data_IF_218319150509
#
_entry.id   IF_218319150509
#
_cell.length_a   1.000
_cell.length_b   1.000
_cell.length_c   1.000
_cell.angle_alpha   90.00
_cell.angle_beta   90.00
_cell.angle_gamma   90.00
#
_symmetry.space_group_name_H-M   'P 1'
#
loop_
_entity.id
_entity.type
_entity.pdbx_description
1 polymer ?
#
# COMPACT_ATOMS: atom_id res chain seq x y z
N UNK A 1 -55.07 36.82 13.32
CA UNK A 1 -53.54 37.02 12.85
C UNK A 1 -52.82 35.58 12.41
N UNK A 2 -52.15 35.56 11.34
CA UNK A 2 -51.65 34.38 10.70
C UNK A 2 -50.43 33.85 11.84
N UNK A 3 -49.73 32.87 11.79
CA UNK A 3 -48.71 32.56 12.83
C UNK A 3 -47.37 33.40 12.08
N UNK A 4 -46.83 33.94 12.30
CA UNK A 4 -45.62 34.24 12.13
C UNK A 4 -44.49 33.20 11.71
N UNK A 5 -43.87 33.03 10.90
CA UNK A 5 -43.44 32.04 10.15
C UNK A 5 -41.66 32.16 10.64
N UNK A 6 -42.05 31.05 11.36
CA UNK A 6 -40.53 30.07 12.60
C UNK A 6 -39.38 30.61 11.47
N UNK A 7 -38.43 31.35 11.31
CA UNK A 7 -37.31 31.59 11.21
C UNK A 7 -36.30 30.45 11.80
N UNK A 8 -36.43 29.21 10.67
CA UNK A 8 -35.21 28.24 10.82
C UNK A 8 -33.67 28.77 11.55
N UNK A 9 -33.54 28.28 12.57
CA UNK A 9 -31.68 29.18 13.22
C UNK A 9 -30.72 28.93 12.00
N UNK A 10 -30.45 30.01 12.45
CA UNK A 10 -28.99 30.14 11.43
C UNK A 10 -27.85 29.32 11.48
N UNK A 11 -27.67 28.69 12.12
CA UNK A 11 -27.15 27.33 11.82
C UNK A 11 -27.22 26.40 11.57
N UNK A 12 -28.73 25.78 11.35
CA UNK A 12 -29.12 24.89 10.18
C UNK A 12 -28.77 25.41 8.82
N UNK A 13 -28.95 26.15 8.67
CA UNK A 13 -28.84 26.97 7.04
C UNK A 13 -26.75 27.05 7.23
N UNK A 14 -26.20 27.53 8.23
CA UNK A 14 -24.73 27.29 7.83
C UNK A 14 -24.27 26.06 7.51
N UNK A 15 -24.57 24.88 8.91
CA UNK A 15 -23.98 23.47 8.37
C UNK A 15 -24.61 22.84 7.08
N UNK A 16 -25.68 23.24 6.60
CA UNK A 16 -25.77 22.82 5.30
C UNK A 16 -25.05 23.73 3.91
N UNK A 17 -25.11 24.62 4.12
CA UNK A 17 -23.90 25.50 3.55
C UNK A 17 -22.31 24.81 3.47
N UNK A 18 -22.15 24.77 4.41
CA UNK A 18 -20.45 23.85 5.01
C UNK A 18 -20.51 22.51 4.29
N UNK A 19 -21.57 21.41 4.36
CA UNK A 19 -21.95 20.18 3.93
C UNK A 19 -21.88 20.20 2.47
N UNK A 20 -22.74 21.13 2.19
CA UNK A 20 -23.04 21.75 0.24
C UNK A 20 -21.27 21.66 0.06
N UNK A 21 -20.14 22.76 0.49
CA UNK A 21 -19.24 22.92 -0.06
C UNK A 21 -18.43 22.48 0.30
N UNK A 22 -17.88 21.50 0.96
CA UNK A 22 -17.32 19.74 1.34
C UNK A 22 -18.08 19.12 0.43
N UNK A 23 -19.20 18.68 -0.32
CA UNK A 23 -19.28 17.70 -1.09
C UNK A 23 -19.05 18.23 -2.83
N UNK A 24 -18.93 19.12 -3.08
CA UNK A 24 -18.46 19.79 -4.18
C UNK A 24 -17.17 20.09 -4.31
N UNK A 25 -16.09 20.10 -2.94
CA UNK A 25 -14.77 20.43 -3.50
C UNK A 25 -14.30 19.14 -3.07
N UNK A 26 -14.86 17.88 -2.17
CA UNK A 26 -14.39 16.34 -2.11
C UNK A 26 -14.87 15.75 -4.34
N UNK A 27 -15.49 16.74 -4.60
CA UNK A 27 -16.12 15.78 -5.70
C UNK A 27 -15.22 16.56 -6.87
N UNK A 28 -14.87 17.73 -6.95
CA UNK A 28 -13.84 17.86 -7.78
C UNK A 28 -12.40 17.87 -7.31
N UNK A 29 -12.00 17.39 -5.78
CA UNK A 29 -10.96 16.75 -5.73
C UNK A 29 -10.55 15.20 -6.37
N UNK A 30 -12.00 14.91 -6.46
CA UNK A 30 -11.88 13.08 -6.91
C UNK A 30 -11.85 13.22 -8.34
N UNK A 31 -12.63 14.27 -9.36
CA UNK A 31 -12.08 14.88 -10.30
C UNK A 31 -10.36 14.12 -11.09
N UNK A 32 -10.13 15.53 -9.99
CA UNK A 32 -8.54 15.64 -10.24
C UNK A 32 -7.70 14.56 -10.33
N UNK A 33 -7.91 13.49 -9.28
CA UNK A 33 -7.43 12.52 -8.85
C UNK A 33 -7.45 11.04 -9.69
N UNK A 34 -8.90 11.38 -10.99
CA UNK A 34 -9.67 10.40 -11.42
C UNK A 34 -8.85 10.71 -13.03
N UNK A 35 -8.43 12.20 -13.19
CA UNK A 35 -8.49 12.92 -14.66
C UNK A 35 -7.17 12.56 -14.36
N UNK A 36 -6.26 13.28 -13.39
CA UNK A 36 -4.74 12.89 -13.71
C UNK A 36 -3.90 12.10 -13.12
N UNK A 37 -4.60 11.35 -12.31
CA UNK A 37 -3.90 10.37 -12.12
C UNK A 37 -2.73 10.82 -11.30
N UNK A 38 -1.48 10.67 -11.45
CA UNK A 38 -0.04 10.58 -10.42
C UNK A 38 0.53 11.35 -11.27
N UNK A 39 -0.38 11.97 -12.54
CA UNK A 39 0.53 12.88 -13.28
C UNK A 39 1.05 14.43 -12.71
N UNK A 40 0.74 14.94 -11.56
CA UNK A 40 0.81 15.80 -11.18
C UNK A 40 0.78 15.55 -9.60
N UNK A 41 1.53 16.52 -8.77
CA UNK A 41 1.80 16.54 -6.98
C UNK A 41 0.37 16.48 -6.72
N UNK A 42 -0.08 17.76 -7.28
CA UNK A 42 -1.50 17.73 -6.32
C UNK A 42 -2.43 16.26 -6.61
N UNK A 43 -2.73 16.05 -7.55
CA UNK A 43 -3.56 14.64 -7.75
C UNK A 43 -2.78 13.43 -7.40
N UNK A 44 -1.62 13.36 -6.93
CA UNK A 44 -0.61 12.64 -6.35
C UNK A 44 -0.74 12.90 -4.61
N UNK A 45 -1.15 13.44 -4.38
CA UNK A 45 -1.23 14.22 -2.81
C UNK A 45 -3.02 13.63 -2.30
N UNK A 46 -3.69 14.52 -3.35
CA UNK A 46 -5.02 14.18 -2.97
C UNK A 46 -5.39 12.58 -2.85
N UNK A 47 -4.76 11.69 -3.91
CA UNK A 47 -4.98 10.09 -3.97
C UNK A 47 -4.06 9.78 -2.82
N UNK A 48 -3.28 9.97 -2.06
CA UNK A 48 -2.45 9.52 -1.47
C UNK A 48 -3.12 9.83 -0.15
N UNK A 49 -3.81 10.95 0.26
CA UNK A 49 -4.40 11.34 1.57
C UNK A 49 -6.52 11.11 1.18
N UNK A 50 -6.62 10.08 0.13
CA UNK A 50 -8.14 10.20 -0.19
C UNK A 50 -8.95 9.84 0.92
N UNK A 51 -8.59 8.86 1.72
CA UNK A 51 -9.12 7.97 3.23
C UNK A 51 -9.24 9.45 3.87
N UNK A 52 -8.76 9.88 3.92
CA UNK A 52 -8.87 10.99 5.01
C UNK A 52 -10.03 12.07 4.67
N UNK A 53 -10.27 12.96 3.35
CA UNK A 53 -11.21 13.74 2.74
C UNK A 53 -12.51 13.36 2.34
N UNK A 54 -11.96 11.66 2.10
CA UNK A 54 -13.27 10.82 1.58
C UNK A 54 -14.29 10.82 2.37
N UNK A 55 -13.61 10.34 3.85
CA UNK A 55 -14.25 9.71 5.00
C UNK A 55 -15.46 10.12 5.74
N UNK A 56 -15.67 11.81 5.55
CA UNK A 56 -16.34 12.60 5.86
C UNK A 56 -18.15 12.43 5.30
N UNK A 57 -17.88 12.12 3.77
CA UNK A 57 -19.12 11.91 3.15
C UNK A 57 -19.91 10.61 3.67
N UNK A 58 -19.55 9.54 4.23
CA UNK A 58 -20.08 8.43 4.64
C UNK A 58 -21.07 9.13 5.79
N UNK A 59 -20.88 10.02 6.91
CA UNK A 59 -21.51 10.60 8.40
C UNK A 59 -22.28 11.01 7.53
N UNK A 60 -22.41 12.09 6.32
CA UNK A 60 -23.09 13.41 5.51
C UNK A 60 -24.04 12.55 4.99
N UNK A 61 -24.25 11.83 4.01
CA UNK A 61 -25.26 11.08 3.59
C UNK A 61 -26.15 10.68 4.70
N UNK A 62 -26.34 10.10 5.95
CA UNK A 62 -27.34 9.82 6.24
C UNK A 62 -27.88 11.05 7.46
N UNK A 63 -26.98 11.94 8.09
CA UNK A 63 -27.25 13.33 8.31
C UNK A 63 -28.10 14.44 7.00
N UNK A 64 -27.93 13.99 5.97
CA UNK A 64 -28.31 14.93 4.95
C UNK A 64 -30.01 14.31 4.62
N UNK A 65 -29.85 12.81 4.40
CA UNK A 65 -31.26 12.35 4.17
C UNK A 65 -32.30 12.58 5.50
N UNK A 66 -32.38 12.70 6.98
CA UNK A 66 -32.34 13.45 8.14
C UNK A 66 -32.81 13.94 8.22
N UNK A 67 -32.17 15.24 7.75
CA UNK A 67 -32.62 16.27 7.27
C UNK A 67 -33.86 17.07 5.76
N UNK A 68 -33.85 15.64 5.27
CA UNK A 68 -34.71 16.03 4.13
C UNK A 68 -33.61 16.90 2.99
N UNK A 69 -32.61 17.21 3.13
CA UNK A 69 -31.56 17.77 2.26
C UNK A 69 -31.38 17.58 1.26
N UNK A 70 -31.83 17.29 -0.14
CA UNK A 70 -31.62 17.18 -1.61
C UNK A 70 -30.39 17.84 -1.88
N UNK A 71 -30.13 18.61 -1.70
CA UNK A 71 -29.38 19.21 -2.25
C UNK A 71 -27.70 19.07 -1.26
N UNK A 72 -27.88 18.88 0.06
CA UNK A 72 -26.48 18.14 0.49
C UNK A 72 -26.39 16.74 -0.06
N UNK A 73 -27.63 16.11 -0.17
CA UNK A 73 -27.30 14.54 -0.52
C UNK A 73 -26.81 14.42 -1.73
N UNK A 74 -27.16 15.77 -2.73
CA UNK A 74 -26.51 15.10 -4.31
C UNK A 74 -25.08 15.69 -4.55
N UNK A 75 -24.71 16.92 -3.48
CA UNK A 75 -23.24 16.89 -3.32
C UNK A 75 -22.20 16.04 -2.63
N UNK A 76 -22.99 14.92 -2.04
CA UNK A 76 -22.16 14.42 -1.13
C UNK A 76 -22.15 12.86 -1.20
N UNK A 77 -22.83 12.95 -2.72
CA UNK A 77 -23.10 11.43 -2.91
C UNK A 77 -21.89 11.23 -3.48
N UNK A 78 -21.58 11.40 -4.74
CA UNK A 78 -19.89 11.27 -5.23
C UNK A 78 -18.78 10.92 -4.36
N UNK A 79 -18.19 11.37 -3.60
CA UNK A 79 -17.21 11.17 -3.01
C UNK A 79 -17.83 9.72 -1.79
N UNK A 80 -18.98 9.84 -1.43
CA UNK A 80 -19.76 9.09 -0.47
C UNK A 80 -19.67 7.63 -1.14
N UNK A 81 -19.67 7.45 -2.50
CA UNK A 81 -19.58 6.49 -3.46
C UNK A 81 -18.48 5.75 -3.42
N UNK A 82 -16.71 6.68 -3.34
CA UNK A 82 -15.75 6.50 -3.12
C UNK A 82 -15.11 6.16 -2.34
N UNK A 83 -15.83 6.73 -1.18
CA UNK A 83 -15.72 6.50 0.73
C UNK A 83 -16.46 4.98 0.60
N UNK A 84 -17.49 5.00 -0.13
CA UNK A 84 -17.64 3.33 0.23
C UNK A 84 -17.07 2.48 -0.12
N UNK A 85 -16.76 2.36 -1.61
CA UNK A 85 -15.97 1.49 -2.81
C UNK A 85 -14.70 1.17 -1.80
N UNK A 86 -13.85 2.39 -1.45
CA UNK A 86 -12.34 2.16 -0.56
C UNK A 86 -12.64 1.65 0.48
N UNK A 87 -13.61 1.60 1.45
CA UNK A 87 -14.23 1.03 2.78
C UNK A 87 -14.55 -0.17 2.57
N UNK A 88 -15.35 -0.25 1.89
CA UNK A 88 -16.57 -1.76 1.38
C UNK A 88 -16.59 -2.70 1.81
N UNK A 89 -14.78 -3.39 1.06
CA UNK A 89 -14.26 -4.48 1.41
C UNK A 89 -13.85 -4.71 2.65
N UNK A 90 -13.20 -3.91 3.35
CA UNK A 90 -13.18 -4.12 4.92
C UNK A 90 -14.36 -4.70 5.65
N UNK A 91 -15.58 -3.91 5.23
CA UNK A 91 -16.31 -3.91 6.52
C UNK A 91 -17.02 -5.39 5.77
N UNK A 92 -17.10 -5.85 4.69
CA UNK A 92 -18.04 -7.11 3.95
C UNK A 92 -16.83 -8.24 4.61
N UNK A 93 -15.35 -8.05 4.30
CA UNK A 93 -14.55 -8.64 5.19
C UNK A 93 -14.52 -9.38 6.57
N UNK A 94 -15.02 -8.10 7.26
CA UNK A 94 -15.32 -8.35 8.87
C UNK A 94 -16.56 -9.70 9.12
N UNK A 95 -17.45 -9.54 8.15
CA UNK A 95 -18.82 -10.56 8.25
C UNK A 95 -18.40 -11.70 7.47
N UNK A 96 -17.59 -11.79 6.36
CA UNK A 96 -17.11 -12.58 6.03
C UNK A 96 -16.15 -13.52 6.04
N UNK A 97 -15.42 -13.94 6.82
CA UNK A 97 -14.09 -14.24 7.34
C UNK A 97 -13.79 -15.51 6.33
N UNK A 98 -12.57 -15.65 5.69
CA UNK A 98 -11.78 -16.41 5.43
C UNK A 98 -11.77 -17.89 6.05
N UNK A 99 -12.38 -18.86 5.68
CA UNK A 99 -12.43 -20.15 7.05
C UNK A 99 -11.15 -21.32 6.13
N UNK A 100 -9.90 -21.07 5.88
CA UNK A 100 -8.88 -21.74 5.23
C UNK A 100 -7.48 -21.65 6.12
N UNK A 101 -6.92 -22.49 6.55
CA UNK A 101 -5.57 -22.76 6.93
C UNK A 101 -4.66 -22.34 5.79
N UNK A 102 -3.48 -21.68 6.41
CA UNK A 102 -2.39 -20.46 5.61
C UNK A 102 -1.59 -21.85 5.26
N UNK A 103 -1.13 -21.50 3.97
CA UNK A 103 0.01 -22.46 3.37
C UNK A 103 1.21 -22.03 3.63
N UNK A 104 1.13 -20.67 3.74
CA UNK A 104 2.50 -19.57 3.73
C UNK A 104 2.24 -18.32 4.40
N UNK A 105 3.45 -17.84 5.18
CA UNK A 105 3.06 -16.35 5.83
C UNK A 105 4.21 -15.36 4.60
N UNK A 106 3.54 -14.38 4.34
CA UNK A 106 4.94 -14.05 3.53
C UNK A 106 4.65 -12.64 4.42
N UNK A 107 5.37 -11.70 4.27
CA UNK A 107 5.42 -10.39 5.38
C UNK A 107 6.45 -9.49 4.47
N UNK A 108 6.04 -8.17 4.58
CA UNK A 108 7.35 -7.00 3.70
C UNK A 108 7.42 -5.81 4.55
N UNK A 109 8.02 -5.67 5.24
CA UNK A 109 8.57 -4.46 5.84
C UNK A 109 9.75 -3.64 5.47
N UNK A 110 9.23 -2.00 5.45
CA UNK A 110 9.94 -1.08 5.03
C UNK A 110 11.13 -0.86 6.87
N UNK A 111 12.21 -1.31 6.54
CA UNK A 111 12.97 -0.71 8.12
C UNK A 111 13.15 0.25 8.36
N UNK A 112 13.41 1.33 7.30
CA UNK A 112 13.61 2.68 7.34
C UNK A 112 15.10 2.78 7.52
N UNK A 113 16.16 1.80 6.96
CA UNK A 113 17.69 1.58 7.66
C UNK A 113 17.74 0.83 8.50
N UNK A 114 18.24 0.87 10.10
CA UNK A 114 18.66 0.06 11.40
C UNK A 114 17.24 0.95 11.94
N UNK A 115 16.57 1.74 11.52
CA UNK A 115 16.15 2.17 12.56
C UNK A 115 14.79 1.47 13.21
N UNK A 116 13.74 -0.04 11.80
CA UNK A 116 13.40 -1.28 12.42
C UNK A 116 13.71 -2.34 12.71
N UNK A 117 14.91 -2.17 12.98
CA UNK A 117 15.61 -3.55 13.58
C UNK A 117 14.18 -4.37 14.76
N UNK A 118 14.02 -3.18 15.61
CA UNK A 118 13.19 -4.23 16.94
C UNK A 118 12.46 -4.35 16.21
N UNK A 119 11.55 -3.40 15.11
CA UNK A 119 10.02 -4.06 14.83
C UNK A 119 10.17 -5.19 13.92
N UNK A 120 11.56 -5.73 13.23
CA UNK A 120 11.29 -6.75 11.90
C UNK A 120 11.92 -7.97 13.40
N UNK A 121 12.55 -7.74 14.60
CA UNK A 121 12.84 -8.59 15.77
C UNK A 121 11.25 -9.18 16.35
N UNK A 122 10.38 -8.18 16.29
CA UNK A 122 9.01 -8.42 16.57
C UNK A 122 8.54 -9.46 16.25
N UNK A 123 7.99 -8.58 14.25
CA UNK A 123 7.73 -9.49 13.40
C UNK A 123 8.11 -11.42 13.39
N UNK A 124 9.51 -11.20 13.44
CA UNK A 124 9.91 -12.31 13.35
C UNK A 124 9.37 -13.53 14.53
N UNK A 125 9.65 -12.66 15.54
CA UNK A 125 8.93 -13.42 16.98
C UNK A 125 8.02 -13.99 16.92
N UNK A 126 6.92 -12.96 16.61
CA UNK A 126 5.48 -13.04 16.53
C UNK A 126 4.49 -13.37 16.29
N UNK A 127 5.03 -13.61 15.25
CA UNK A 127 4.11 -13.73 14.02
C UNK A 127 5.09 -15.09 12.56
N UNK A 128 6.43 -15.15 12.75
CA UNK A 128 7.04 -16.62 11.77
C UNK A 128 6.84 -16.26 10.57
N UNK A 129 7.43 -15.06 10.05
CA UNK A 129 6.60 -15.26 8.14
C UNK A 129 7.96 -16.42 8.21
N UNK A 130 7.25 -17.21 6.70
CA UNK A 130 8.05 -17.93 6.18
C UNK A 130 9.14 -16.84 4.85
N UNK A 131 8.57 -16.31 4.40
CA UNK A 131 9.10 -15.24 3.46
C UNK A 131 9.13 -13.78 3.98
N UNK A 132 9.79 -12.92 3.55
CA UNK A 132 10.31 -11.83 4.41
C UNK A 132 10.70 -10.79 3.15
N UNK A 133 10.44 -9.95 2.70
CA UNK A 133 10.18 -8.34 1.48
C UNK A 133 10.61 -7.89 2.13
N UNK A 134 11.60 -7.14 2.47
CA UNK A 134 12.19 -6.19 3.15
C UNK A 134 13.63 -5.10 2.12
N UNK A 135 12.77 -3.57 2.48
CA UNK A 135 13.03 -2.31 2.12
C UNK A 135 13.96 -2.06 2.76
N UNK A 136 14.77 -0.94 2.44
CA UNK A 136 15.38 -0.09 2.87
C UNK A 136 16.89 -0.51 4.08
N UNK A 137 17.13 -2.10 3.47
CA UNK A 137 18.44 -2.40 4.00
C UNK A 137 19.66 -2.51 3.71
N UNK A 138 20.42 -1.27 4.52
CA UNK A 138 21.62 0.23 4.33
C UNK A 138 22.61 -1.46 4.40
N UNK A 139 23.29 -0.95 2.75
CA UNK A 139 24.70 -2.24 2.86
C UNK A 139 25.10 -2.14 4.15
N UNK A 140 25.63 -1.11 4.66
CA UNK A 140 26.82 -0.99 5.82
C UNK A 140 26.05 -2.03 7.62
N UNK A 141 25.15 -2.13 7.33
CA UNK A 141 24.04 -3.05 8.17
C UNK A 141 23.40 -4.25 8.05
N UNK A 142 23.90 -4.81 6.64
CA UNK A 142 23.76 -6.42 6.28
C UNK A 142 24.01 -7.51 6.99
N UNK A 143 25.72 -7.24 7.37
CA UNK A 143 26.10 -7.87 8.07
C UNK A 143 25.54 -8.20 9.65
N UNK A 144 25.04 -7.19 10.00
CA UNK A 144 24.47 -7.39 11.53
C UNK A 144 22.78 -7.87 11.61
N UNK A 145 22.43 -7.88 10.43
CA UNK A 145 21.11 -7.95 10.03
C UNK A 145 21.08 -10.48 9.96
N UNK A 146 22.44 -10.38 9.13
CA UNK A 146 22.76 -11.62 8.97
C UNK A 146 23.36 -11.99 10.18
N UNK A 147 23.64 -11.50 11.10
CA UNK A 147 23.98 -12.08 12.41
C UNK A 147 22.62 -12.51 13.23
N UNK A 148 22.00 -11.83 13.52
CA UNK A 148 20.66 -11.39 13.89
C UNK A 148 19.84 -12.65 13.67
N UNK A 149 19.25 -12.79 12.23
CA UNK A 149 18.53 -13.16 11.53
C UNK A 149 18.69 -14.41 10.70
N UNK A 150 20.03 -14.66 10.34
CA UNK A 150 20.47 -15.71 9.81
C UNK A 150 19.90 -16.96 9.49
N UNK A 151 20.72 -17.58 10.97
CA UNK A 151 19.94 -19.15 11.40
C UNK A 151 18.48 -19.00 11.26
N UNK A 152 17.36 -18.25 11.29
CA UNK A 152 15.85 -18.37 11.23
C UNK A 152 15.61 -18.36 9.53
N UNK A 153 16.45 -17.36 8.88
CA UNK A 153 16.59 -17.55 7.23
C UNK A 153 17.39 -17.52 6.40
N UNK A 154 17.74 -19.11 6.23
CA UNK A 154 18.69 -19.29 5.71
C UNK A 154 19.40 -19.06 3.84
N UNK A 155 18.45 -18.70 3.77
CA UNK A 155 18.02 -18.35 2.04
C UNK A 155 18.04 -16.83 1.87
N UNK A 156 18.58 -15.85 1.28
CA UNK A 156 18.85 -14.26 1.38
C UNK A 156 19.09 -14.32 0.23
N UNK A 157 18.40 -13.16 -0.47
CA UNK A 157 18.91 -12.13 -1.52
C UNK A 157 19.33 -10.99 -1.29
N UNK A 158 19.86 -10.13 -1.58
CA UNK A 158 20.04 -8.51 -1.34
C UNK A 158 20.37 -7.88 -2.78
N UNK A 159 19.01 -7.03 -2.90
CA UNK A 159 19.84 -6.21 -4.52
C UNK A 159 21.00 -5.27 -4.18
N UNK A 160 21.44 -5.26 -5.63
CA UNK A 160 22.44 -4.01 -5.21
C UNK A 160 21.97 -2.66 -4.81
N UNK A 161 22.79 -2.07 -3.87
CA UNK A 161 22.69 -0.68 -2.85
C UNK A 161 22.24 0.47 -3.91
N UNK A 162 21.04 0.95 -3.58
CA UNK A 162 21.13 2.41 -4.85
C UNK A 162 21.84 3.30 -4.21
N UNK A 163 21.69 4.68 -5.30
CA UNK A 163 22.89 5.32 -4.93
C UNK A 163 22.47 6.28 -3.51
N UNK A 164 21.57 5.47 -2.76
CA UNK A 164 21.37 6.33 -1.02
C UNK A 164 22.30 5.24 -0.28
N UNK A 165 22.63 4.50 -0.65
CA UNK A 165 23.36 3.06 0.11
C UNK A 165 22.82 2.10 0.59
N UNK A 166 21.30 2.21 0.79
CA UNK A 166 19.88 1.46 0.79
C UNK A 166 20.02 0.07 -0.42
N UNK A 167 18.92 -0.90 -0.29
CA UNK A 167 18.72 -1.84 -1.11
C UNK A 167 17.50 -2.99 -0.85
N UNK A 168 17.21 -3.19 -1.14
CA UNK A 168 16.13 -4.73 -1.11
C UNK A 168 16.26 -6.33 -0.75
N UNK A 169 15.39 -6.73 0.18
CA UNK A 169 15.99 -7.77 0.46
C UNK A 169 14.81 -9.01 0.36
N UNK A 170 15.21 -10.21 0.00
CA UNK A 170 14.14 -11.01 -0.18
C UNK A 170 14.83 -12.35 0.77
N UNK A 171 14.13 -12.45 2.02
CA UNK A 171 14.75 -13.52 2.95
C UNK A 171 13.67 -14.70 3.30
N UNK A 172 14.15 -16.22 3.16
CA UNK A 172 13.38 -17.31 3.01
C UNK A 172 13.86 -18.22 4.13
N UNK A 173 12.81 -18.76 4.42
CA UNK A 173 12.57 -20.22 4.99
C UNK A 173 13.30 -21.37 4.39
N UNK A 174 12.43 -21.34 2.73
CA UNK A 174 12.47 -21.87 1.95
C UNK A 174 13.55 -21.80 0.27
N UNK A 175 14.21 -22.91 0.06
CA UNK A 175 15.19 -22.68 -1.10
C UNK A 175 15.43 -21.75 -1.77
N UNK A 176 16.19 -20.57 -2.37
CA UNK A 176 15.92 -19.75 -3.94
C UNK A 176 16.28 -20.69 -4.62
N UNK A 177 15.47 -20.96 -5.62
CA UNK A 177 16.25 -22.03 -6.81
C UNK A 177 17.14 -20.75 -7.77
N UNK A 178 16.52 -19.41 -7.85
CA UNK A 178 17.19 -18.55 -8.95
C UNK A 178 16.96 -16.94 -8.09
N UNK A 179 17.85 -16.25 -8.92
CA UNK A 179 17.65 -14.92 -8.18
C UNK A 179 17.68 -13.73 -9.41
N UNK A 180 17.07 -13.43 -10.25
CA UNK A 180 16.99 -12.70 -11.51
C UNK A 180 16.80 -10.73 -11.38
N UNK A 181 18.16 -10.50 -11.94
CA UNK A 181 17.54 -8.76 -12.19
C UNK A 181 16.56 -8.52 -12.76
N UNK A 182 15.55 -7.56 -12.19
CA UNK A 182 14.41 -6.67 -13.27
C UNK A 182 15.53 -5.98 -14.17
N UNK A 183 15.15 -6.51 -15.25
CA UNK A 183 15.23 -5.43 -16.58
C UNK A 183 14.07 -4.26 -16.66
N UNK A 184 14.29 -3.32 -17.81
CA UNK A 184 13.70 -2.34 -17.83
C UNK A 184 13.01 -1.09 -17.04
N UNK A 185 13.44 -1.70 -16.09
CA UNK A 185 12.75 -0.51 -15.02
C UNK A 185 13.49 1.41 -15.65
N UNK A 186 12.49 1.96 -15.37
CA UNK A 186 12.97 3.69 -15.90
C UNK A 186 13.72 4.06 -15.11
N UNK A 187 14.48 4.99 -15.60
CA UNK A 187 15.66 5.98 -15.11
C UNK A 187 14.94 6.84 -13.73
N UNK A 188 15.94 6.54 -12.46
CA UNK A 188 15.31 7.05 -11.28
C UNK A 188 14.75 6.12 -10.63
N UNK A 189 14.34 4.59 -11.15
CA UNK A 189 14.11 3.47 -9.78
C UNK A 189 14.70 2.65 -9.60
N UNK A 190 14.61 2.21 -8.21
CA UNK A 190 15.81 1.18 -7.57
C UNK A 190 16.00 0.08 -8.30
N UNK A 191 17.44 -0.60 -8.41
CA UNK A 191 17.22 -2.13 -8.56
C UNK A 191 16.24 -2.76 -8.18
N UNK A 192 15.63 -3.54 -8.51
CA UNK A 192 14.76 -4.94 -8.03
C UNK A 192 15.71 -6.41 -8.76
N UNK A 193 15.09 -7.14 -8.30
CA UNK A 193 15.22 -8.48 -8.24
C UNK A 193 14.00 -9.56 -7.67
N UNK A 194 14.00 -10.37 -9.09
CA UNK A 194 12.82 -11.87 -8.54
C UNK A 194 14.20 -12.65 -8.24
N UNK A 195 13.09 -12.87 -6.46
CA UNK A 195 13.90 -14.30 -6.02
C UNK A 195 12.90 -15.40 -6.23
N UNK A 196 13.11 -16.16 -6.82
CA UNK A 196 12.39 -17.62 -7.14
C UNK A 196 12.06 -18.67 -6.21
N UNK A 197 11.67 -19.03 -5.20
CA UNK A 197 11.90 -19.86 -4.46
C UNK A 197 11.16 -21.20 -4.95
N UNK A 198 11.38 -22.26 -4.13
CA UNK A 198 11.42 -24.00 -3.66
C UNK A 198 10.12 -24.11 -2.45
N UNK A 199 9.00 -24.10 -2.62
CA UNK A 199 7.90 -23.93 -1.69
C UNK A 199 7.26 -25.15 -1.88
N UNK A 200 8.26 -26.44 -1.30
CA UNK A 200 7.46 -28.09 -1.31
C UNK A 200 7.27 -28.07 -2.66
N UNK A 201 8.16 -28.19 -3.30
CA UNK A 201 7.81 -28.27 -4.76
C UNK A 201 7.41 -27.14 -5.70
N UNK A 202 6.66 -26.25 -5.20
CA UNK A 202 6.04 -25.35 -5.97
C UNK A 202 7.10 -24.24 -6.14
N UNK A 203 6.82 -23.04 -7.68
CA UNK A 203 7.44 -22.31 -7.68
C UNK A 203 6.88 -20.91 -7.63
N UNK A 204 7.03 -20.11 -6.44
CA UNK A 204 6.84 -18.59 -6.11
C UNK A 204 7.87 -17.71 -6.11
N UNK A 205 7.76 -17.66 -7.18
CA UNK A 205 8.61 -15.59 -7.95
C UNK A 205 8.19 -14.28 -6.24
N UNK A 206 9.08 -14.00 -5.76
CA UNK A 206 9.10 -13.03 -4.60
C UNK A 206 9.83 -11.84 -5.17
N UNK A 207 9.05 -10.71 -5.73
CA UNK A 207 9.36 -9.28 -5.65
C UNK A 207 9.52 -8.71 -4.40
N UNK A 208 10.87 -8.54 -3.99
CA UNK A 208 10.71 -7.29 -2.94
C UNK A 208 10.59 -5.46 -3.68
N UNK A 209 9.68 -4.70 -3.52
CA UNK A 209 9.22 -3.14 -4.07
C UNK A 209 9.49 -2.44 -3.09
N UNK A 210 10.20 -1.41 -3.69
CA UNK A 210 10.55 0.14 -3.53
C UNK A 210 10.47 0.94 -4.16
N UNK A 211 9.05 1.86 -4.61
CA UNK A 211 8.78 2.32 -6.19
C UNK A 211 9.35 4.23 -5.29
N UNK A 212 9.78 4.41 -6.44
CA UNK A 212 10.35 6.03 -6.30
C UNK A 212 9.74 6.55 -4.95
N UNK A 213 10.17 7.36 -4.05
CA UNK A 213 10.08 8.26 -3.02
C UNK A 213 9.59 9.52 -3.40
N UNK A 214 8.28 9.82 -3.33
CA UNK A 214 8.23 11.23 -3.69
C UNK A 214 8.76 12.71 -2.92
N UNK A 215 9.48 11.51 -1.92
CA UNK A 215 10.61 12.29 -0.63
C UNK A 215 9.40 13.91 -0.31
N UNK A 216 8.10 14.13 -0.02
CA UNK A 216 6.73 15.03 0.23
C UNK A 216 7.86 15.41 2.15
N UNK A 217 8.45 14.37 2.58
CA UNK A 217 8.92 14.79 4.14
C UNK A 217 9.96 14.95 3.89
N UNK A 218 10.99 14.64 2.98
CA UNK A 218 12.49 14.48 3.01
C UNK A 218 12.67 16.34 3.44
N UNK A 219 14.39 15.66 4.20
CA UNK A 219 15.11 17.09 4.30
C UNK A 219 15.41 17.49 2.83
N UNK A 220 15.60 18.36 2.50
CA UNK A 220 16.25 19.26 1.25
C UNK A 220 17.54 18.78 0.74
N UNK A 221 18.48 17.75 1.73
CA UNK A 221 19.54 17.30 1.35
C UNK A 221 19.21 15.86 1.06
N UNK A 222 18.41 15.40 1.45
CA UNK A 222 17.71 13.63 0.93
C UNK A 222 16.70 13.91 -0.15
N UNK A 223 16.30 14.86 -0.23
CA UNK A 223 15.70 15.11 -1.65
C UNK A 223 16.72 15.62 -3.07
N UNK A 224 17.77 15.98 -2.64
CA UNK A 224 18.83 16.40 -3.71
C UNK A 224 19.51 14.74 -3.92
N UNK A 225 19.17 13.87 -3.32
CA UNK A 225 19.91 12.53 -3.49
C UNK A 225 18.61 11.31 -3.92
N UNK A 226 17.38 11.94 -4.02
CA UNK A 226 16.47 11.15 -4.27
C UNK A 226 16.85 10.25 -5.73
N UNK A 227 17.03 9.26 -6.41
CA UNK A 227 17.01 8.85 -7.66
C UNK A 227 15.95 9.04 -8.71
N UNK A 228 14.87 9.41 -8.56
CA UNK A 228 14.02 9.87 -8.82
C UNK A 228 13.60 11.04 -9.32
N UNK A 229 14.40 12.17 -8.33
CA UNK A 229 14.96 13.42 -8.49
C UNK A 229 13.89 14.19 -8.05
N UNK A 230 12.80 15.10 -8.01
CA UNK A 230 11.19 15.71 -8.27
C UNK A 230 10.09 15.10 -7.54
N UNK A 231 9.29 15.74 -7.04
CA UNK A 231 8.18 14.65 -6.79
C UNK A 231 6.93 14.59 -7.84
N UNK A 232 7.23 15.12 -8.76
CA UNK A 232 6.42 15.05 -10.16
C UNK A 232 7.17 13.99 -10.99
N UNK A 233 8.60 14.23 -11.45
CA UNK A 233 9.20 13.00 -11.84
C UNK A 233 9.36 11.36 -11.02
N UNK A 234 9.10 11.91 -9.52
CA UNK A 234 9.22 10.52 -8.72
C UNK A 234 7.90 9.99 -8.97
N UNK A 235 6.59 10.84 -9.12
CA UNK A 235 5.49 10.18 -9.67
C UNK A 235 5.17 9.47 -10.88
N UNK A 236 5.51 10.04 -11.51
CA UNK A 236 5.84 9.52 -13.43
C UNK A 236 7.34 7.86 -12.73
N UNK A 237 8.15 7.90 -12.52
CA UNK A 237 8.90 6.59 -12.06
C UNK A 237 8.49 5.80 -11.60
N UNK A 238 7.58 5.97 -10.86
CA UNK A 238 6.45 4.86 -9.93
C UNK A 238 5.07 4.38 -10.79
N UNK A 239 5.07 4.76 -11.68
CA UNK A 239 3.87 4.39 -12.58
C UNK A 239 3.95 3.35 -13.47
N UNK A 240 5.63 3.96 -13.96
CA UNK A 240 6.30 3.43 -14.98
C UNK A 240 7.10 1.77 -13.96
N UNK A 241 7.32 2.07 -13.00
CA UNK A 241 8.05 0.51 -11.96
C UNK A 241 6.62 -0.39 -12.22
N UNK A 242 5.68 0.58 -11.62
CA UNK A 242 4.25 -0.39 -11.40
C UNK A 242 3.63 -0.89 -12.40
N UNK A 243 3.92 -0.72 -13.75
CA UNK A 243 3.74 -1.41 -15.02
C UNK A 243 4.89 -2.68 -15.28
N UNK A 244 6.28 -2.25 -15.11
CA UNK A 244 7.12 -3.39 -15.16
C UNK A 244 7.15 -4.61 -14.50
N UNK A 245 6.47 -4.49 -13.07
CA UNK A 245 6.20 -5.01 -11.95
C UNK A 245 5.02 -5.95 -12.79
N UNK A 246 4.15 -5.38 -13.38
CA UNK A 246 2.78 -5.79 -13.49
C UNK A 246 2.93 -6.98 -14.98
N UNK A 247 3.39 -6.12 -15.59
CA UNK A 247 4.47 -7.32 -16.86
C UNK A 247 4.96 -8.28 -16.25
N UNK A 248 5.43 -8.15 -15.49
CA UNK A 248 6.86 -9.07 -14.85
C UNK A 248 5.82 -10.05 -13.96
N UNK A 249 5.06 -9.50 -13.31
CA UNK A 249 4.04 -10.98 -12.77
C UNK A 249 3.58 -11.52 -13.81
N UNK A 250 3.19 -11.19 -14.79
CA UNK A 250 2.36 -11.64 -16.00
C UNK A 250 3.03 -12.74 -16.61
N UNK A 251 4.24 -12.38 -16.86
CA UNK A 251 5.31 -13.37 -17.15
C UNK A 251 5.51 -14.52 -16.41
N UNK A 252 6.01 -14.23 -15.34
CA UNK A 252 6.42 -14.85 -14.12
C UNK A 252 4.88 -16.05 -14.04
N UNK A 253 3.34 -15.89 -13.99
CA UNK A 253 2.25 -16.10 -14.41
C UNK A 253 2.29 -17.22 -14.84
N UNK A 254 2.77 -16.71 -16.50
CA UNK A 254 2.48 -17.37 -17.62
C UNK A 254 3.47 -18.75 -17.85
N UNK A 255 4.73 -18.83 -17.11
CA UNK A 255 5.93 -19.58 -16.63
C UNK A 255 5.42 -21.12 -15.68
N UNK A 256 3.93 -20.42 -15.44
CA UNK A 256 3.73 -21.20 -14.15
C UNK A 256 3.79 -20.86 -12.82
N UNK A 257 4.76 -20.29 -12.87
CA UNK A 257 4.86 -19.81 -11.17
C UNK A 257 3.87 -19.12 -10.34
N UNK A 258 4.02 -19.22 -9.03
CA UNK A 258 2.97 -18.03 -8.10
C UNK A 258 3.31 -17.15 -8.23
N UNK A 259 3.32 -16.22 -7.71
CA UNK A 259 3.83 -14.58 -7.75
C UNK A 259 3.40 -13.76 -6.27
N UNK A 260 4.58 -13.15 -5.86
CA UNK A 260 4.05 -12.08 -4.62
C UNK A 260 5.38 -11.33 -5.21
N UNK A 261 4.15 -9.91 -5.04
CA UNK A 261 4.94 -8.55 -5.57
C UNK A 261 4.48 -8.01 -3.71
N UNK A 262 5.59 -7.57 -2.63
CA UNK A 262 5.34 -7.17 -1.65
C UNK A 262 6.76 -5.85 -1.14
N UNK A 263 6.02 -4.89 -0.77
CA UNK A 263 6.67 -3.76 -0.34
C UNK A 263 5.73 -2.47 -0.25
N UNK A 264 7.44 -1.12 -0.49
CA UNK A 264 6.97 0.23 0.04
C UNK A 264 6.38 0.57 -2.15
N UNK A 265 5.13 0.88 -2.10
CA UNK A 265 4.57 1.38 -3.19
C UNK A 265 4.74 3.15 -3.61
N UNK A 266 4.83 3.66 -1.96
CA UNK A 266 5.26 5.18 -1.82
C UNK A 266 3.32 5.59 -2.27
N UNK A 267 2.42 4.95 -2.88
CA UNK A 267 1.48 5.07 -3.14
C UNK A 267 0.14 4.05 -2.32
N UNK A 268 -1.00 5.28 -2.51
CA UNK A 268 -1.96 4.57 -2.06
C UNK A 268 -3.09 4.19 -2.64
N UNK A 269 -4.56 4.05 -2.26
CA UNK A 269 -5.32 3.56 -2.38
C UNK A 269 -6.16 3.93 -3.83
N UNK A 270 -5.91 5.18 -3.84
CA UNK A 270 -6.71 6.16 -5.17
C UNK A 270 -5.35 6.44 -6.47
N UNK A 271 -3.80 6.18 -6.11
CA UNK A 271 -2.87 6.62 -7.01
C UNK A 271 -2.85 5.42 -7.94
N UNK A 272 -2.12 5.71 -8.80
CA UNK A 272 -2.43 5.20 -9.83
C UNK A 272 -1.25 3.69 -10.13
N UNK A 273 -0.11 3.52 -9.35
CA UNK A 273 0.87 2.45 -9.12
C UNK A 273 -0.18 1.50 -8.65
N UNK A 274 -0.90 1.63 -7.34
CA UNK A 274 -1.09 0.09 -6.77
C UNK A 274 -2.71 -0.02 -7.86
N UNK A 275 -3.21 0.90 -8.27
CA UNK A 275 -4.28 0.73 -9.54
C UNK A 275 -3.79 -0.04 -10.70
N UNK A 276 -2.87 0.06 -11.09
CA UNK A 276 -2.00 -0.66 -12.20
C UNK A 276 -1.53 -1.86 -12.30
N UNK A 277 -0.72 -2.38 -10.60
CA UNK A 277 -0.55 -3.96 -10.54
C UNK A 277 -2.24 -4.94 -10.57
N UNK A 278 -3.01 -4.02 -9.96
CA UNK A 278 -4.51 -4.61 -9.74
C UNK A 278 -5.05 -5.47 -11.14
N UNK A 279 -4.89 -4.15 -11.97
CA UNK A 279 -5.60 -4.50 -13.39
C UNK A 279 -4.77 -5.78 -13.66
N UNK A 280 -3.11 -5.72 -13.41
CA UNK A 280 -3.28 -6.53 -14.03
C UNK A 280 -3.22 -8.28 -13.71
N UNK A 281 -4.48 -8.35 -12.62
CA UNK A 281 -4.73 -9.79 -12.07
C UNK A 281 -4.04 -9.96 -10.80
N UNK A 282 -2.94 -8.99 -10.37
CA UNK A 282 -2.96 -8.88 -8.85
C UNK A 282 -3.31 -9.06 -7.73
N UNK A 283 -4.18 -9.85 -7.14
CA UNK A 283 -5.09 -9.83 -6.02
C UNK A 283 -4.45 -8.99 -4.40
N UNK A 284 -4.40 -7.65 -4.32
CA UNK A 284 -3.96 -7.03 -3.17
C UNK A 284 -5.10 -7.72 -1.80
N UNK A 285 -4.22 -8.55 -1.49
CA UNK A 285 -4.26 -9.09 -0.33
C UNK A 285 -5.20 -8.67 0.84
N UNK A 286 -4.61 -7.15 1.36
CA UNK A 286 -5.10 -6.54 2.59
C UNK A 286 -6.93 -6.15 1.91
N UNK A 287 -7.02 -5.85 0.68
CA UNK A 287 -8.03 -5.58 0.37
C UNK A 287 -9.25 -7.24 0.03
N UNK A 288 -8.87 -7.97 0.20
CA UNK A 288 -9.38 -9.11 0.03
C UNK A 288 -9.86 -9.44 1.21
N UNK A 289 -9.36 -9.52 2.02
CA UNK A 289 -9.24 -10.41 3.28
C UNK A 289 -9.08 -9.23 4.93
N UNK A 290 -8.62 -8.31 4.22
CA UNK A 290 -8.38 -7.24 5.73
C UNK A 290 -9.64 -6.93 6.01
N UNK A 291 -10.03 -6.62 7.39
CA UNK A 291 -11.17 -5.84 7.89
C UNK A 291 -10.80 -4.49 8.52
N UNK A 292 -9.99 -3.84 8.07
CA UNK A 292 -9.45 -2.43 8.42
C UNK A 292 -8.59 -2.04 7.29
N UNK A 293 -8.39 -0.90 7.11
CA UNK A 293 -7.51 0.04 6.02
C UNK A 293 -6.68 -0.02 5.79
N UNK A 294 -5.68 -0.78 6.67
CA UNK A 294 -4.04 -0.75 7.23
C UNK A 294 -3.08 0.06 6.88
N UNK A 295 -2.92 1.06 7.64
CA UNK A 295 -2.94 2.28 7.27
C UNK A 295 -0.86 2.24 7.98
N UNK A 296 -0.14 2.23 6.93
CA UNK A 296 1.24 1.76 7.38
C UNK A 296 2.09 2.54 7.27
N UNK A 297 1.99 3.78 6.52
CA UNK A 297 3.43 5.10 6.46
C UNK A 297 2.53 5.80 7.96
N UNK A 298 4.05 6.21 8.84
CA UNK A 298 3.59 6.91 9.98
C UNK A 298 3.93 6.37 11.52
N UNK A 299 3.62 7.02 12.23
CA UNK A 299 3.55 6.57 13.76
C UNK A 299 2.27 6.12 13.95
N UNK A 300 2.03 4.67 14.46
CA UNK A 300 0.82 3.94 15.17
C UNK A 300 -0.06 5.15 15.43
N UNK A 301 -1.56 5.43 15.04
CA UNK A 301 -2.19 4.60 13.63
C UNK A 301 -1.14 5.56 12.92
N UNK A 302 -1.05 4.85 11.49
CA UNK A 302 -0.65 5.27 10.81
C UNK A 302 -1.39 6.35 9.97
N UNK A 303 -1.10 7.50 8.43
CA UNK A 303 -1.77 8.27 7.90
C UNK A 303 -2.32 7.63 6.24
N UNK A 304 -1.26 6.81 5.84
CA UNK A 304 -1.29 6.13 4.47
C UNK A 304 -1.37 4.77 4.17
N UNK A 305 -2.24 3.74 3.63
CA UNK A 305 -1.54 2.43 3.39
C UNK A 305 -0.64 2.14 1.71
N UNK A 306 0.73 2.35 2.28
CA UNK A 306 1.72 2.59 1.14
C UNK A 306 2.46 0.96 1.11
N UNK A 307 2.48 0.39 2.02
CA UNK A 307 2.82 -1.27 2.32
C UNK A 307 2.15 -2.07 1.60
N UNK A 308 2.02 -3.07 0.64
CA UNK A 308 1.49 -4.18 0.41
C UNK A 308 1.77 -5.41 -0.10
N UNK A 309 0.91 -6.41 0.41
CA UNK A 309 1.10 -7.39 -0.63
C UNK A 309 0.32 -7.94 -1.50
N UNK A 310 0.76 -8.11 -2.68
CA UNK A 310 0.03 -8.45 -4.08
C UNK A 310 0.05 -9.75 -4.21
N UNK A 311 -0.58 -10.56 -4.53
CA UNK A 311 -0.59 -12.21 -4.85
C UNK A 311 -0.98 -12.32 -6.49
N UNK A 312 -0.58 -13.67 -7.48
CA UNK A 312 -1.07 -14.24 -8.08
C UNK A 312 -1.09 -15.51 -8.07
N UNK A 313 -2.02 -16.46 -8.03
CA UNK A 313 -1.54 -17.74 -8.21
C UNK A 313 -1.61 -18.52 -6.58
N UNK A 314 -2.21 -17.78 -6.20
CA UNK A 314 -2.23 -17.72 -4.23
C UNK A 314 -3.61 -17.17 -3.45
N UNK A 315 -4.25 -17.75 -2.72
CA UNK A 315 -5.68 -17.22 -2.34
C UNK A 315 -4.91 -16.54 -1.34
N UNK A 316 -5.36 -15.06 -1.06
CA UNK A 316 -5.56 -14.82 0.51
C UNK A 316 -6.37 -15.12 1.38
N UNK A 317 -6.00 -15.60 2.71
CA UNK A 317 -6.53 -15.90 4.07
C UNK A 317 -6.70 -15.22 4.69
N UNK A 318 -5.80 -14.48 5.17
CA UNK A 318 -5.79 -13.52 6.47
C UNK A 318 -4.49 -12.50 6.20
N UNK A 319 -4.77 -11.25 6.99
CA UNK A 319 -3.82 -9.91 6.82
C UNK A 319 -3.88 -9.26 8.08
N UNK A 320 -2.76 -8.43 8.20
CA UNK A 320 -2.64 -7.68 9.18
C UNK A 320 -1.46 -6.89 9.63
N UNK A 321 -1.09 -6.02 10.39
CA UNK A 321 0.12 -5.27 10.47
C UNK A 321 0.63 -5.42 11.40
N UNK A 322 2.21 -5.16 11.64
CA UNK A 322 2.53 -5.61 12.97
C UNK A 322 2.98 -3.80 13.48
N UNK A 323 4.07 -4.27 14.34
CA UNK A 323 4.48 -3.23 15.16
C UNK A 323 6.01 -2.11 14.43
N UNK A 324 5.74 -1.11 14.10
CA UNK A 324 6.73 -0.40 13.72
C UNK A 324 8.08 -0.48 14.02
N UNK A 325 8.51 -0.82 15.84
CA UNK A 325 9.48 -0.66 16.31
C UNK A 325 10.37 0.31 16.00
N UNK A 326 10.11 1.88 15.72
CA UNK A 326 10.92 3.05 15.40
C UNK A 326 10.97 2.79 13.69
N UNK A 327 10.41 2.51 13.11
CA UNK A 327 10.50 2.69 11.74
C UNK A 327 9.21 3.62 11.49
N UNK A 328 9.24 4.72 10.48
CA UNK A 328 8.03 4.81 10.00
C UNK A 328 7.21 4.36 9.34
N UNK A 329 7.06 2.99 8.98
CA UNK A 329 6.26 2.00 8.29
C UNK A 329 5.84 1.00 9.31
N UNK A 330 5.02 0.43 9.31
CA UNK A 330 4.29 -0.74 9.86
C UNK A 330 4.54 -1.51 8.76
N UNK A 331 5.10 -3.04 9.51
CA UNK A 331 5.48 -4.31 8.52
C UNK A 331 3.69 -4.86 8.33
N UNK A 332 3.55 -5.42 6.82
CA UNK A 332 2.40 -6.03 6.18
C UNK A 332 2.28 -7.42 6.52
N UNK A 333 1.52 -8.54 6.95
CA UNK A 333 1.91 -9.73 6.95
C UNK A 333 0.19 -10.56 6.75
N UNK A 334 0.66 -10.96 5.35
CA UNK A 334 -0.14 -11.94 4.60
C UNK A 334 -0.52 -13.78 5.07
N UNK A 335 -1.21 -13.98 5.31
CA UNK A 335 -1.17 -15.37 5.52
C UNK A 335 -2.04 -15.84 4.07
N UNK A 336 -1.33 -16.80 3.20
CA UNK A 336 -2.05 -16.93 1.99
C UNK A 336 -1.68 -18.79 1.72
N UNK A 337 -3.33 -19.35 0.60
CA UNK A 337 -3.08 -20.72 0.71
C UNK A 337 -2.70 -20.54 -0.94
N UNK A 338 -2.43 -22.03 -1.48
CA UNK A 338 -2.20 -22.38 -2.90
C UNK A 338 -3.90 -22.62 -3.21
N UNK A 339 -4.44 -22.32 -4.31
CA UNK A 339 -5.36 -23.00 -5.12
C UNK A 339 -5.54 -24.41 -4.63
N UNK A 340 -6.59 -24.95 -5.08
CA UNK A 340 -7.31 -26.36 -4.43
C UNK A 340 -6.95 -27.05 -6.02
#
# INVERSE_FOLDING_TARGET
MPPTPERRPTWRRTLRALAVSYGVCATLALAVVLVFSDGNVVSYVLGLFAAWWLAPALLLVPLAAAAGSRRTLAAVTAPAVAAGAMAGPYVVNRFSPVEAAPDLRVATFNTSAWQGVDGLAALVRDREPDVLALQEIAKSSRAAYDERFGGLYPYRSYTPASTQGDGDAVWSKHPIVSVDTVTGLPEGARPAEVVTLDVDGRRLAVVSVHLASPCLFCSPSAARHSPAGDTANAARVRVEEARRFADLASERRAAGEAVVVAGDLNSAELNEPLRELRSHGLVDVHRAVGTRPGLTRGRSPGFARVDVVLVAGLEPVATREGAPGGSTHSPVIADLAWPS
#
